data_IF_074640042938
#
_entry.id   IF_074640042938
#
_cell.length_a   1.000
_cell.length_b   1.000
_cell.length_c   1.000
_cell.angle_alpha   90.00
_cell.angle_beta   90.00
_cell.angle_gamma   90.00
#
_symmetry.space_group_name_H-M   'P 1'
#
loop_
_entity.id
_entity.type
_entity.pdbx_description
1 polymer ?
#
# COMPACT_ATOMS: atom_id res chain seq x y z
N UNK A 1 30.25 37.50 20.96
CA UNK A 1 28.93 36.64 21.48
C UNK A 1 27.69 37.15 20.98
N UNK A 2 26.82 36.03 20.16
CA UNK A 2 26.43 34.65 20.74
C UNK A 2 26.09 33.89 19.46
N UNK A 3 26.97 33.12 18.95
CA UNK A 3 26.41 32.65 17.81
C UNK A 3 24.72 31.61 18.15
N UNK A 4 24.23 31.81 17.09
CA UNK A 4 22.55 30.67 16.76
C UNK A 4 22.18 29.66 16.69
N UNK A 5 21.93 28.18 17.50
CA UNK A 5 21.53 27.38 17.23
C UNK A 5 21.80 26.58 15.75
N UNK A 6 22.65 25.59 15.57
CA UNK A 6 21.60 24.58 14.75
C UNK A 6 21.03 23.32 15.66
N UNK A 7 20.50 23.11 15.87
CA UNK A 7 19.16 21.79 16.12
C UNK A 7 19.40 20.91 15.31
N UNK A 8 20.13 20.34 15.44
CA UNK A 8 20.26 18.71 14.38
C UNK A 8 19.17 17.89 15.41
N UNK A 9 18.37 17.79 14.65
CA UNK A 9 17.45 16.33 14.59
C UNK A 9 18.57 14.69 14.95
N UNK A 10 18.85 14.72 15.75
CA UNK A 10 19.68 12.79 15.42
C UNK A 10 18.41 12.42 15.65
N UNK A 11 18.14 11.88 14.32
CA UNK A 11 17.22 10.73 14.54
C UNK A 11 18.07 8.87 15.06
N UNK A 12 17.43 8.76 16.42
CA UNK A 12 18.04 7.70 17.33
C UNK A 12 17.38 5.93 16.16
N UNK A 13 18.76 5.89 15.73
CA UNK A 13 19.51 4.41 15.10
C UNK A 13 18.89 3.59 16.08
N UNK A 14 17.96 2.90 16.57
CA UNK A 14 17.54 1.75 17.45
C UNK A 14 18.26 0.58 16.67
N UNK A 15 18.91 -0.10 16.97
CA UNK A 15 19.89 -1.04 16.33
C UNK A 15 19.34 -2.17 17.25
N UNK A 16 18.45 -2.44 16.26
CA UNK A 16 18.01 -3.86 16.62
C UNK A 16 18.68 -5.19 16.48
N UNK A 17 19.69 -5.45 17.60
CA UNK A 17 20.30 -6.50 17.12
C UNK A 17 19.70 -7.94 17.42
N UNK A 18 19.11 -8.19 16.53
CA UNK A 18 18.57 -10.10 16.67
C UNK A 18 17.87 -10.31 15.09
N UNK A 19 17.86 -10.15 14.28
CA UNK A 19 17.25 -10.19 12.78
C UNK A 19 18.09 -11.13 12.11
N UNK A 20 18.66 -11.76 12.72
CA UNK A 20 19.39 -12.95 11.72
C UNK A 20 18.65 -14.43 12.04
N UNK A 21 17.81 -14.93 10.70
CA UNK A 21 16.94 -15.99 11.23
C UNK A 21 18.31 -16.99 11.26
N UNK A 22 17.37 -17.97 12.33
CA UNK A 22 18.41 -18.81 13.04
C UNK A 22 17.46 -20.08 11.88
N UNK A 23 18.48 -20.54 10.85
CA UNK A 23 18.63 -21.64 10.52
C UNK A 23 17.92 -23.05 10.59
N UNK A 24 16.48 -22.65 10.40
CA UNK A 24 15.40 -24.05 11.20
C UNK A 24 16.02 -25.27 9.67
N UNK A 25 15.38 -26.43 10.12
CA UNK A 25 15.30 -27.39 9.18
C UNK A 25 14.60 -26.57 7.77
N UNK A 26 14.48 -26.82 6.52
CA UNK A 26 13.64 -26.68 5.77
C UNK A 26 13.30 -25.30 5.21
N UNK A 27 14.27 -24.52 5.80
CA UNK A 27 14.28 -23.05 5.54
C UNK A 27 15.42 -22.63 4.43
N UNK A 28 15.11 -22.53 3.14
CA UNK A 28 15.99 -21.30 2.61
C UNK A 28 16.23 -19.89 2.71
N UNK A 29 17.32 -19.04 2.50
CA UNK A 29 17.53 -17.83 2.36
C UNK A 29 18.03 -17.53 1.09
N UNK A 30 17.61 -16.44 0.08
CA UNK A 30 17.82 -15.62 -0.57
C UNK A 30 18.12 -14.30 -0.62
N UNK A 31 19.55 -13.89 -0.40
CA UNK A 31 19.82 -12.47 0.19
C UNK A 31 19.93 -12.34 -1.47
N UNK A 32 19.69 -10.39 -1.61
CA UNK A 32 19.27 -10.32 -2.81
C UNK A 32 19.75 -8.71 -2.62
N UNK A 33 20.77 -8.11 -3.21
CA UNK A 33 21.30 -7.06 -3.71
C UNK A 33 21.73 -6.49 -4.76
N UNK A 34 21.70 -5.25 -5.17
CA UNK A 34 21.96 -4.65 -6.84
C UNK A 34 23.28 -5.02 -6.55
N UNK A 35 24.30 -4.87 -8.29
CA UNK A 35 25.48 -5.44 -8.69
C UNK A 35 26.38 -4.62 -8.05
N UNK A 36 27.65 -4.51 -7.55
CA UNK A 36 28.69 -3.73 -7.06
C UNK A 36 28.67 -2.78 -5.79
N UNK A 37 27.45 -3.36 -5.25
CA UNK A 37 27.08 -2.91 -3.91
C UNK A 37 28.00 -3.18 -2.85
N UNK A 38 28.53 -2.51 -1.44
CA UNK A 38 28.68 -3.31 0.09
C UNK A 38 27.66 -4.46 0.15
N UNK A 39 26.42 -4.51 -0.18
CA UNK A 39 25.23 -5.52 -0.18
C UNK A 39 25.04 -6.42 -0.66
N UNK A 40 25.89 -6.53 -2.16
CA UNK A 40 26.05 -7.95 -2.99
C UNK A 40 27.51 -8.90 -2.07
N UNK A 41 28.98 -7.97 -1.81
CA UNK A 41 29.29 -8.59 -1.02
C UNK A 41 29.24 -9.04 0.10
N UNK A 42 28.11 -8.38 1.00
CA UNK A 42 27.61 -9.23 1.91
C UNK A 42 26.63 -10.24 2.11
N UNK A 43 25.85 -10.14 0.92
CA UNK A 43 25.22 -11.59 0.15
C UNK A 43 26.18 -12.72 -0.04
N UNK A 44 27.17 -12.57 -0.84
CA UNK A 44 28.27 -13.12 -1.36
C UNK A 44 28.65 -14.01 0.18
N UNK A 45 29.57 -12.83 0.70
CA UNK A 45 30.12 -13.34 1.47
C UNK A 45 29.24 -14.23 2.47
N UNK A 46 27.75 -14.19 3.23
CA UNK A 46 27.49 -15.00 3.72
C UNK A 46 26.81 -16.56 2.74
N UNK A 47 26.21 -16.57 1.41
CA UNK A 47 26.13 -17.80 0.44
C UNK A 47 27.25 -18.70 0.99
N UNK A 48 26.00 -20.36 1.17
CA UNK A 48 26.70 -21.65 1.39
C UNK A 48 26.23 -22.31 0.45
N UNK A 49 26.02 -21.77 -0.80
CA UNK A 49 25.78 -22.86 -1.64
C UNK A 49 24.48 -24.07 -1.77
N UNK A 50 23.51 -23.98 -0.69
CA UNK A 50 23.02 -25.03 -0.34
C UNK A 50 21.60 -24.80 0.50
N UNK A 51 21.68 -23.87 1.66
CA UNK A 51 21.01 -23.13 2.02
C UNK A 51 20.80 -21.87 2.15
N UNK A 52 21.36 -21.39 1.68
CA UNK A 52 21.91 -19.77 1.35
C UNK A 52 22.25 -19.36 0.44
N UNK A 53 21.73 -18.83 -0.55
CA UNK A 53 22.40 -18.07 -1.58
C UNK A 53 22.15 -16.75 -1.36
N UNK A 54 22.99 -16.29 -2.67
CA UNK A 54 22.86 -14.37 -3.29
C UNK A 54 22.70 -14.17 -4.35
N UNK A 55 21.58 -13.58 -4.70
CA UNK A 55 21.07 -12.98 -6.02
C UNK A 55 21.48 -11.76 -5.97
N UNK A 56 21.69 -11.59 -7.62
CA UNK A 56 21.81 -9.89 -7.77
C UNK A 56 20.66 -9.32 -8.53
N UNK A 57 19.49 -9.76 -8.21
CA UNK A 57 18.32 -9.42 -8.84
C UNK A 57 17.37 -10.11 -8.30
N UNK A 58 16.04 -9.48 -8.01
CA UNK A 58 14.63 -9.76 -7.59
C UNK A 58 14.39 -10.82 -8.19
N UNK A 59 14.05 -11.07 -9.81
CA UNK A 59 13.75 -12.06 -10.67
C UNK A 59 13.83 -13.08 -10.16
N UNK A 60 15.72 -13.34 -10.12
CA UNK A 60 16.39 -14.58 -9.78
C UNK A 60 15.74 -14.91 -8.96
N UNK A 61 15.96 -14.15 -8.18
CA UNK A 61 15.72 -14.74 -6.70
C UNK A 61 14.10 -15.38 -6.63
N UNK A 62 13.14 -14.64 -6.88
CA UNK A 62 11.76 -15.03 -7.43
C UNK A 62 11.85 -16.01 -8.22
N UNK A 63 12.18 -16.65 -9.06
CA UNK A 63 12.77 -18.08 -10.31
C UNK A 63 13.29 -19.03 -9.38
N UNK A 64 14.30 -18.80 -7.95
CA UNK A 64 15.09 -19.98 -7.28
C UNK A 64 13.88 -20.14 -6.19
N UNK A 65 13.23 -19.40 -5.78
CA UNK A 65 12.17 -19.55 -4.92
C UNK A 65 11.29 -20.42 -5.07
N UNK A 66 10.53 -19.95 -6.41
CA UNK A 66 9.81 -20.85 -6.94
C UNK A 66 10.54 -22.11 -7.49
N UNK A 67 11.44 -22.74 -7.68
CA UNK A 67 11.94 -23.63 -7.93
C UNK A 67 12.06 -24.52 -6.58
N UNK A 68 12.61 -23.70 -5.45
CA UNK A 68 12.88 -24.90 -3.81
C UNK A 68 11.78 -24.71 -3.38
N UNK A 69 10.88 -24.18 -3.58
CA UNK A 69 9.33 -24.32 -3.14
C UNK A 69 8.53 -25.65 -3.92
N UNK A 70 8.88 -26.08 -5.17
CA UNK A 70 8.25 -27.08 -5.68
C UNK A 70 9.28 -28.54 -5.19
N UNK A 71 9.84 -28.60 -4.26
CA UNK A 71 10.64 -29.81 -3.70
C UNK A 71 9.82 -30.78 -2.53
N UNK A 72 9.41 -29.64 -1.62
CA UNK A 72 8.90 -29.64 -0.48
C UNK A 72 8.22 -29.03 0.73
N UNK A 73 7.85 -28.95 1.42
CA UNK A 73 7.17 -28.00 2.35
C UNK A 73 7.82 -27.08 3.23
N UNK A 74 9.03 -26.63 2.52
CA UNK A 74 9.83 -25.50 2.83
C UNK A 74 9.43 -23.98 2.92
N UNK A 75 10.09 -23.33 3.59
CA UNK A 75 10.25 -22.09 3.77
C UNK A 75 11.29 -21.12 2.95
N UNK A 76 11.06 -20.61 1.99
CA UNK A 76 12.02 -19.64 1.48
C UNK A 76 12.16 -17.92 1.58
N UNK A 77 12.98 -17.40 2.39
CA UNK A 77 12.87 -15.86 2.71
C UNK A 77 14.19 -15.41 1.72
N UNK A 78 13.23 -14.49 1.11
CA UNK A 78 13.82 -13.67 -0.15
C UNK A 78 14.36 -12.12 0.83
N UNK A 79 15.58 -11.65 0.95
CA UNK A 79 15.97 -10.67 1.64
C UNK A 79 16.66 -9.75 1.02
N UNK A 80 15.74 -8.62 1.17
CA UNK A 80 16.12 -7.61 -0.30
C UNK A 80 17.08 -6.41 0.60
N UNK A 81 18.44 -6.11 0.23
CA UNK A 81 18.64 -5.04 0.50
C UNK A 81 18.57 -3.47 0.23
N UNK A 82 18.99 -2.20 0.27
CA UNK A 82 18.47 -0.86 -0.03
C UNK A 82 18.98 -0.74 -1.63
N UNK A 83 18.08 -0.78 -2.41
CA UNK A 83 18.27 -0.51 -3.86
C UNK A 83 17.38 0.16 -4.71
N UNK A 84 17.67 0.04 -6.14
CA UNK A 84 17.17 0.24 -6.81
C UNK A 84 16.71 -0.92 -8.05
N UNK A 85 15.80 -1.79 -8.34
CA UNK A 85 15.83 -3.20 -9.24
C UNK A 85 15.04 -2.35 -10.19
N UNK A 86 15.15 -2.88 -11.01
CA UNK A 86 14.02 -2.44 -12.74
C UNK A 86 13.65 -3.62 -13.18
N UNK A 87 13.43 -4.90 -13.03
CA UNK A 87 12.67 -6.11 -13.29
C UNK A 87 13.90 -6.63 -14.70
N UNK A 88 13.21 -7.92 -15.12
CA UNK A 88 13.80 -9.00 -15.79
C UNK A 88 14.38 -7.74 -17.08
N UNK A 89 15.10 -7.56 -17.36
CA UNK A 89 15.76 -6.78 -19.35
C UNK A 89 14.94 -5.30 -18.86
N UNK A 90 15.29 -4.86 -17.65
CA UNK A 90 14.11 -3.37 -17.01
C UNK A 90 12.92 -3.09 -17.53
N UNK A 91 12.11 -4.65 -17.75
CA UNK A 91 10.71 -4.15 -18.39
C UNK A 91 9.79 -3.59 -17.03
N UNK A 92 10.64 -3.54 -15.95
CA UNK A 92 9.56 -2.44 -14.76
C UNK A 92 8.59 -3.52 -14.00
N UNK A 93 8.75 -4.67 -14.68
CA UNK A 93 7.69 -6.07 -14.19
C UNK A 93 8.30 -7.03 -13.86
N UNK A 94 7.99 -7.72 -12.25
CA UNK A 94 8.26 -8.93 -11.74
C UNK A 94 7.24 -10.10 -11.54
N UNK A 95 7.60 -11.29 -12.21
CA UNK A 95 6.66 -12.26 -11.74
C UNK A 95 6.91 -13.33 -10.62
N UNK A 96 6.41 -13.77 -9.90
CA UNK A 96 6.71 -14.65 -9.36
C UNK A 96 6.14 -16.00 -10.44
N UNK A 97 7.47 -16.84 -10.49
CA UNK A 97 6.67 -17.97 -11.50
C UNK A 97 5.48 -18.78 -10.66
N UNK A 98 4.81 -19.98 -11.51
CA UNK A 98 4.06 -20.84 -10.44
C UNK A 98 4.42 -21.60 -9.59
N UNK A 99 3.88 -21.24 -8.24
CA UNK A 99 4.25 -22.57 -7.07
C UNK A 99 2.98 -22.94 -7.06
N UNK A 100 2.98 -24.39 -6.61
CA UNK A 100 1.81 -25.24 -6.69
C UNK A 100 1.88 -26.23 -5.14
N UNK A 101 2.26 -25.68 -4.28
CA UNK A 101 2.46 -26.03 -2.95
C UNK A 101 1.72 -25.69 -1.62
N UNK A 102 0.96 -26.07 -1.80
CA UNK A 102 0.05 -25.33 -0.41
C UNK A 102 0.37 -25.66 1.09
N UNK A 103 1.99 -26.05 1.05
CA UNK A 103 2.39 -26.61 2.16
C UNK A 103 3.61 -25.64 2.44
N UNK A 104 3.75 -25.17 1.66
CA UNK A 104 5.74 -24.27 1.47
C UNK A 104 4.82 -22.70 1.31
N UNK A 105 6.07 -21.85 2.09
CA UNK A 105 6.11 -20.43 2.57
C UNK A 105 6.95 -19.58 1.57
N UNK A 106 6.26 -18.80 1.47
CA UNK A 106 7.74 -17.50 0.39
C UNK A 106 7.26 -16.87 1.25
N UNK A 107 8.41 -16.09 1.94
CA UNK A 107 8.56 -14.66 2.58
C UNK A 107 9.60 -13.82 1.52
N UNK A 108 8.92 -12.48 0.53
CA UNK A 108 9.67 -11.95 -0.04
C UNK A 108 9.96 -10.32 0.89
N UNK A 109 10.82 -10.01 1.76
CA UNK A 109 11.41 -9.28 2.52
C UNK A 109 12.12 -8.01 2.18
N UNK A 110 11.90 -6.56 2.27
CA UNK A 110 12.85 -5.45 1.71
C UNK A 110 12.71 -5.10 3.11
N UNK A 111 13.92 -4.12 3.14
CA UNK A 111 13.87 -2.88 4.06
C UNK A 111 15.23 -3.27 5.04
N UNK A 112 16.46 -4.33 4.55
CA UNK A 112 17.38 -4.57 5.14
C UNK A 112 18.85 -3.42 4.89
N UNK A 113 19.79 -3.40 5.81
CA UNK A 113 20.80 -3.02 5.29
C UNK A 113 21.74 -3.38 4.86
N UNK A 114 23.06 -3.09 4.74
CA UNK A 114 23.35 -3.63 3.43
C UNK A 114 24.38 -5.11 4.10
N UNK A 115 24.53 -4.93 5.35
CA UNK A 115 25.32 -6.47 5.81
C UNK A 115 23.86 -7.47 6.47
N UNK A 116 22.91 -6.95 6.38
CA UNK A 116 21.76 -7.97 6.30
C UNK A 116 21.42 -7.85 8.08
N UNK A 117 22.19 -7.39 8.75
CA UNK A 117 22.10 -7.41 10.40
C UNK A 117 20.42 -6.80 10.96
N UNK A 118 20.61 -5.53 10.12
CA UNK A 118 19.10 -4.85 10.69
C UNK A 118 18.34 -4.11 9.34
N UNK A 119 16.79 -4.02 9.77
CA UNK A 119 15.65 -3.68 8.93
C UNK A 119 14.78 -2.67 9.51
N UNK A 120 14.54 -1.78 8.01
CA UNK A 120 14.12 -0.11 8.72
C UNK A 120 13.32 -0.21 6.88
N UNK A 121 12.20 -0.99 7.07
CA UNK A 121 11.52 -0.71 5.32
C UNK A 121 11.33 0.18 5.10
N UNK A 122 11.05 1.47 5.78
CA UNK A 122 10.92 2.81 5.61
C UNK A 122 12.09 3.86 5.38
N UNK A 123 13.55 3.10 5.36
CA UNK A 123 14.60 3.47 5.79
C UNK A 123 15.40 3.22 4.40
N UNK A 124 15.81 2.20 4.54
CA UNK A 124 16.33 1.27 4.07
C UNK A 124 15.68 0.74 2.13
N UNK A 125 15.63 1.65 1.30
CA UNK A 125 14.38 1.55 0.54
C UNK A 125 14.92 -0.07 -0.51
N UNK A 126 13.72 -1.02 -0.85
CA UNK A 126 14.04 -1.68 -1.41
C UNK A 126 13.00 -1.40 -3.19
N UNK A 127 13.01 -0.66 -4.15
CA UNK A 127 12.61 0.02 -4.90
C UNK A 127 12.18 -0.89 -6.24
N UNK A 128 10.72 -1.28 -6.23
CA UNK A 128 11.21 -2.43 -7.16
C UNK A 128 10.32 -0.79 -8.72
N UNK A 129 11.44 -0.44 -8.99
CA UNK A 129 11.31 0.75 -10.44
C UNK A 129 10.42 0.29 -11.40
N UNK A 130 9.49 0.53 -12.18
CA UNK A 130 9.09 0.27 -12.94
C UNK A 130 9.34 1.26 -13.98
N UNK A 131 8.43 1.08 -15.14
CA UNK A 131 8.90 1.73 -16.63
C UNK A 131 7.34 2.36 -17.20
N UNK A 132 7.94 3.27 -18.64
CA UNK A 132 6.83 3.53 -19.27
C UNK A 132 6.61 2.84 -19.93
N UNK A 133 5.46 2.51 -20.19
CA UNK A 133 5.08 1.12 -20.94
C UNK A 133 4.62 -0.04 -20.38
N UNK A 134 4.98 -0.63 -19.12
CA UNK A 134 4.62 -1.58 -18.19
C UNK A 134 3.31 -2.45 -18.88
N UNK A 135 4.17 -3.58 -18.84
CA UNK A 135 2.95 -4.34 -19.61
C UNK A 135 2.45 -5.77 -18.02
N UNK A 136 1.51 -5.30 -17.64
CA UNK A 136 0.94 -5.86 -16.43
C UNK A 136 1.14 -5.48 -15.05
N UNK A 137 1.08 -6.03 -14.10
CA UNK A 137 1.47 -5.13 -12.67
C UNK A 137 2.94 -5.02 -11.92
N UNK A 138 3.63 -4.43 -11.23
CA UNK A 138 4.77 -3.95 -11.17
C UNK A 138 5.09 -5.35 -10.34
N UNK A 139 4.48 -5.84 -9.39
CA UNK A 139 4.61 -7.78 -9.12
C UNK A 139 3.65 -8.44 -9.39
N UNK A 140 3.50 -9.57 -9.59
CA UNK A 140 2.96 -10.55 -10.59
C UNK A 140 3.13 -11.89 -9.80
N UNK A 141 1.91 -12.47 -9.46
CA UNK A 141 1.69 -13.82 -8.73
C UNK A 141 1.31 -14.50 -9.75
N UNK A 142 1.67 -15.81 -10.40
CA UNK A 142 1.34 -16.51 -11.34
C UNK A 142 0.08 -17.25 -11.11
N UNK A 143 -0.82 -17.42 -11.93
CA UNK A 143 -2.35 -17.69 -12.10
C UNK A 143 -1.97 -19.29 -11.35
N UNK A 144 -3.21 -19.38 -10.41
CA UNK A 144 -3.52 -20.73 -9.81
C UNK A 144 -1.97 -20.83 -9.07
N UNK A 145 -1.57 -20.11 -8.05
CA UNK A 145 -0.60 -20.40 -7.63
C UNK A 145 -1.01 -20.67 -6.14
N UNK A 146 -0.77 -21.80 -5.88
CA UNK A 146 -1.03 -22.61 -4.66
C UNK A 146 0.22 -22.33 -3.44
N UNK A 147 0.34 -21.73 -1.89
CA UNK A 147 1.36 -22.19 -0.92
C UNK A 147 0.13 -21.67 0.18
N UNK A 148 1.04 -22.18 1.54
CA UNK A 148 0.38 -21.70 2.47
C UNK A 148 0.54 -20.75 3.47
N UNK A 149 1.91 -19.89 2.87
CA UNK A 149 1.72 -18.13 3.53
C UNK A 149 2.22 -17.16 2.38
N UNK A 150 1.85 -16.44 1.79
CA UNK A 150 2.95 -15.61 1.32
C UNK A 150 3.25 -14.35 1.69
N UNK A 151 4.39 -13.75 2.19
CA UNK A 151 4.61 -12.75 3.04
C UNK A 151 4.98 -11.62 1.39
N UNK A 152 4.50 -10.04 1.68
CA UNK A 152 5.30 -9.24 0.66
C UNK A 152 5.35 -8.14 1.35
N UNK A 153 6.79 -7.67 2.10
CA UNK A 153 7.01 -6.72 3.02
C UNK A 153 8.15 -5.79 3.05
N UNK A 154 7.73 -4.72 2.91
CA UNK A 154 8.92 -3.62 3.19
C UNK A 154 9.90 -2.99 1.68
N UNK A 155 8.54 -3.05 0.65
CA UNK A 155 9.02 -2.74 -0.86
C UNK A 155 8.38 -1.31 -1.19
N UNK A 156 9.07 -0.73 -1.71
CA UNK A 156 8.43 0.46 -2.55
C UNK A 156 8.07 0.03 -4.36
N UNK A 157 6.30 0.22 -4.23
CA UNK A 157 5.87 0.47 -5.34
C UNK A 157 5.46 1.21 -5.90
N UNK A 158 6.27 2.18 -7.15
CA UNK A 158 5.96 3.12 -7.79
C UNK A 158 5.20 3.45 -9.13
N UNK A 159 4.26 3.67 -9.27
CA UNK A 159 4.08 3.96 -10.58
C UNK A 159 4.28 4.78 -11.44
N UNK A 160 4.63 6.07 -10.86
CA UNK A 160 4.60 6.82 -11.24
C UNK A 160 5.61 7.00 -12.81
N UNK A 161 6.82 6.20 -12.73
CA UNK A 161 7.58 6.37 -14.08
C UNK A 161 6.51 5.38 -15.53
N UNK A 162 5.44 4.89 -15.16
CA UNK A 162 4.94 3.94 -15.87
C UNK A 162 3.70 5.04 -16.25
N UNK A 163 2.71 6.16 -15.41
CA UNK A 163 1.97 7.27 -15.73
C UNK A 163 1.91 7.89 -17.04
N UNK A 164 1.03 7.94 -17.60
CA UNK A 164 0.90 9.65 -18.23
C UNK A 164 0.44 10.75 -16.86
N UNK A 165 0.93 12.01 -17.09
CA UNK A 165 0.42 13.17 -16.47
C UNK A 165 0.04 14.61 -16.98
N UNK A 166 -0.44 14.95 -16.65
CA UNK A 166 -1.47 16.42 -17.42
C UNK A 166 -0.36 17.02 -17.18
N UNK A 167 0.33 17.95 -18.19
CA UNK A 167 1.37 18.68 -18.37
C UNK A 167 0.79 20.07 -17.31
N UNK A 168 0.08 20.60 -17.51
CA UNK A 168 -0.78 21.62 -16.39
C UNK A 168 -0.73 21.48 -14.58
N UNK A 169 -1.41 20.16 -14.67
CA UNK A 169 -1.86 20.15 -13.41
C UNK A 169 -0.24 18.92 -12.29
N UNK A 170 0.35 18.61 -13.10
CA UNK A 170 0.85 17.33 -13.21
C UNK A 170 -0.26 15.99 -12.47
N UNK A 171 -1.09 16.02 -12.85
CA UNK A 171 -2.41 15.14 -12.44
C UNK A 171 -2.36 13.21 -13.11
N UNK A 172 -2.22 12.10 -12.54
CA UNK A 172 -2.18 11.03 -13.52
C UNK A 172 -3.69 11.15 -14.36
N UNK A 173 -2.95 11.06 -15.63
CA UNK A 173 -4.20 10.91 -16.75
C UNK A 173 -4.63 9.32 -16.98
N UNK A 174 -5.74 9.46 -16.45
CA UNK A 174 -6.44 7.35 -15.58
C UNK A 174 -6.41 6.67 -17.26
N UNK A 175 -7.03 7.72 -18.18
CA UNK A 175 -7.60 6.91 -19.46
C UNK A 175 -6.45 6.71 -20.38
N UNK A 176 -5.32 7.41 -20.20
CA UNK A 176 -3.88 6.97 -20.94
C UNK A 176 -2.91 6.46 -20.27
N UNK A 177 -2.73 6.18 -18.63
CA UNK A 177 -2.10 5.78 -17.87
C UNK A 177 -2.15 4.24 -18.09
N UNK A 178 -1.15 3.35 -17.22
CA UNK A 178 -1.48 1.93 -17.32
C UNK A 178 -2.39 1.10 -16.52
N UNK A 179 -3.73 0.57 -16.86
CA UNK A 179 -4.40 -0.28 -16.23
C UNK A 179 -3.89 -1.16 -15.69
N UNK A 180 -3.27 -1.13 -14.87
CA UNK A 180 -2.70 -2.49 -14.00
C UNK A 180 -2.19 -2.37 -13.04
N UNK A 181 -2.82 -2.61 -11.59
CA UNK A 181 -2.39 -2.55 -10.29
C UNK A 181 -1.10 -2.46 -9.97
N UNK A 182 -0.33 -2.13 -9.01
CA UNK A 182 0.80 -2.56 -8.41
C UNK A 182 1.17 -4.12 -7.90
N UNK A 183 0.28 -4.40 -7.28
CA UNK A 183 0.21 -5.85 -7.41
C UNK A 183 -0.82 -6.63 -8.08
N UNK A 184 -0.46 -7.83 -8.30
CA UNK A 184 -1.71 -8.67 -8.87
C UNK A 184 -1.41 -10.10 -8.49
N UNK A 185 -2.61 -10.60 -7.10
CA UNK A 185 -2.35 -12.00 -6.71
C UNK A 185 -3.39 -13.34 -7.93
N UNK A 186 -3.63 -12.44 -8.70
CA UNK A 186 -4.36 -13.96 -9.74
C UNK A 186 -4.85 -14.79 -9.67
N UNK A 187 -5.80 -15.10 -8.63
CA UNK A 187 -6.45 -15.91 -7.51
C UNK A 187 -5.12 -16.90 -6.77
N UNK A 188 -4.50 -16.11 -6.11
CA UNK A 188 -3.48 -17.04 -4.96
C UNK A 188 -4.68 -17.67 -4.28
N UNK A 189 -3.84 -18.68 -3.72
CA UNK A 189 -4.40 -20.09 -3.29
C UNK A 189 -3.67 -19.65 -1.39
N UNK A 190 -4.17 -19.52 -0.93
CA UNK A 190 -2.86 -19.60 0.34
C UNK A 190 -4.40 -19.64 1.41
N UNK A 191 -3.65 -19.99 2.90
CA UNK A 191 -4.14 -20.31 4.06
C UNK A 191 -3.76 -18.43 4.86
N UNK A 192 -2.58 -18.23 4.58
CA UNK A 192 -2.54 -16.75 5.00
C UNK A 192 -1.78 -15.91 3.80
N UNK A 193 -1.93 -14.43 3.75
CA UNK A 193 -1.35 -13.12 2.80
C UNK A 193 -1.19 -12.70 3.77
N UNK A 194 0.36 -12.00 3.26
CA UNK A 194 0.45 -10.89 4.36
C UNK A 194 1.05 -9.75 3.54
N UNK A 195 0.81 -8.70 3.47
CA UNK A 195 1.44 -7.54 2.84
C UNK A 195 1.58 -6.39 3.89
N UNK A 196 2.86 -6.32 4.02
CA UNK A 196 3.47 -5.56 5.16
C UNK A 196 4.47 -4.22 5.23
N UNK A 197 4.44 -3.10 5.86
CA UNK A 197 5.32 -2.42 6.16
C UNK A 197 5.50 -1.73 4.74
N UNK A 198 4.84 -1.91 3.34
CA UNK A 198 5.04 -2.01 1.80
C UNK A 198 4.58 0.22 2.18
N UNK A 199 5.51 0.37 0.67
CA UNK A 199 4.93 2.23 0.41
C UNK A 199 4.26 1.87 -1.02
N UNK A 200 3.07 2.19 -1.36
CA UNK A 200 2.31 1.89 -2.12
C UNK A 200 1.76 3.29 -3.03
N UNK A 201 2.87 3.98 -3.94
CA UNK A 201 2.31 5.30 -4.53
C UNK A 201 1.90 5.15 -5.82
N UNK A 202 1.00 6.53 -6.59
CA UNK A 202 0.99 6.67 -7.44
C UNK A 202 -0.28 5.23 -8.86
N UNK A 203 -0.57 4.82 -8.18
CA UNK A 203 -1.00 4.00 -8.68
C UNK A 203 -2.45 4.28 -9.46
N UNK A 204 -2.65 4.69 -11.22
CA UNK A 204 -3.47 4.61 -11.74
C UNK A 204 -4.97 3.69 -12.13
N UNK A 205 -4.40 2.65 -11.68
CA UNK A 205 -5.87 1.15 -11.39
C UNK A 205 -5.71 0.40 -10.49
N UNK A 206 -5.42 1.41 -8.81
CA UNK A 206 -5.42 0.35 -7.80
C UNK A 206 -3.61 0.14 -7.05
N UNK A 207 -4.03 -0.02 -5.93
CA UNK A 207 -2.51 -0.60 -5.47
C UNK A 207 -2.73 -2.05 -5.66
N UNK A 208 -3.54 -2.78 -5.29
CA UNK A 208 -3.93 -4.18 -5.41
C UNK A 208 -5.37 -4.71 -4.69
N UNK A 209 -5.91 -5.85 -5.31
CA UNK A 209 -7.20 -6.30 -4.84
C UNK A 209 -6.72 -7.89 -4.13
N UNK A 210 -6.79 -7.96 -3.08
CA UNK A 210 -5.86 -9.73 -2.35
C UNK A 210 -6.26 -10.90 -2.92
N UNK A 211 -7.80 -10.74 -3.86
CA UNK A 211 -8.21 -11.68 -4.41
C UNK A 211 -8.05 -13.23 -4.63
N UNK A 212 -7.75 -13.34 -2.91
CA UNK A 212 -7.59 -14.85 -2.42
C UNK A 212 -8.65 -15.77 -2.54
N UNK A 213 -8.21 -17.44 -2.86
CA UNK A 213 -9.25 -17.81 -2.61
C UNK A 213 -8.54 -18.91 -1.03
N UNK A 214 -9.38 -18.94 -0.57
CA UNK A 214 -8.69 -19.62 1.20
C UNK A 214 -8.17 -21.46 0.50
N UNK A 215 -7.10 -21.70 1.05
CA UNK A 215 -6.91 -22.93 1.17
C UNK A 215 -7.71 -23.81 2.16
N UNK A 216 -7.89 -22.82 3.11
CA UNK A 216 -8.43 -23.55 4.38
C UNK A 216 -9.68 -22.64 5.02
N UNK A 217 -10.85 -23.40 5.53
CA UNK A 217 -11.60 -22.52 6.72
C UNK A 217 -10.47 -21.45 7.83
N UNK A 218 -9.78 -21.53 7.89
CA UNK A 218 -9.00 -20.98 8.93
C UNK A 218 -8.10 -19.46 8.30
N UNK A 219 -7.99 -19.74 6.53
CA UNK A 219 -7.27 -18.41 6.15
C UNK A 219 -7.55 -17.06 6.23
N UNK A 220 -6.11 -16.35 6.42
CA UNK A 220 -6.25 -14.55 6.78
C UNK A 220 -5.88 -14.05 5.98
N UNK A 221 -6.06 -13.06 5.74
CA UNK A 221 -5.57 -12.02 5.10
C UNK A 221 -4.90 -10.59 5.83
N UNK A 222 -3.47 -10.22 6.17
CA UNK A 222 -3.09 -9.24 7.03
C UNK A 222 -2.80 -8.19 5.91
N UNK A 223 -3.46 -7.02 5.74
CA UNK A 223 -2.60 -6.12 5.43
C UNK A 223 -2.53 -5.19 6.30
N UNK A 224 -1.09 -5.05 6.57
CA UNK A 224 -0.79 -4.23 8.00
C UNK A 224 0.31 -2.85 7.68
N UNK A 225 0.43 -1.60 8.31
CA UNK A 225 1.64 -0.65 8.24
C UNK A 225 2.22 -0.34 7.14
N UNK A 226 1.01 -0.03 6.19
CA UNK A 226 1.64 0.38 4.79
C UNK A 226 0.92 1.97 4.18
N UNK A 227 1.75 2.23 3.51
CA UNK A 227 1.71 3.80 3.21
C UNK A 227 0.80 3.40 1.61
N UNK A 228 -0.31 4.06 1.37
CA UNK A 228 -1.38 4.18 0.47
C UNK A 228 -1.21 5.66 -0.05
N UNK A 229 -0.02 6.21 -1.12
CA UNK A 229 -0.39 7.65 -1.71
C UNK A 229 -0.54 7.68 -2.88
N UNK A 230 -1.61 8.58 -3.01
CA UNK A 230 -1.93 8.84 -4.30
C UNK A 230 -2.03 7.97 -5.45
N UNK A 231 -2.88 6.76 -4.83
CA UNK A 231 -3.91 5.71 -6.05
C UNK A 231 -5.18 5.88 -6.33
N UNK A 232 -5.67 5.78 -7.59
CA UNK A 232 -6.50 6.11 -7.93
C UNK A 232 -7.68 4.92 -7.44
N UNK A 233 -8.15 4.63 -6.97
CA UNK A 233 -8.77 3.41 -5.88
C UNK A 233 -7.45 2.75 -5.14
N UNK A 234 -7.51 2.75 -3.96
CA UNK A 234 -6.59 2.03 -3.43
C UNK A 234 -6.89 0.28 -3.11
N UNK A 235 -7.79 -0.14 -3.11
CA UNK A 235 -8.06 -1.16 -2.65
C UNK A 235 -9.11 -1.59 -3.04
N UNK A 236 -10.44 -2.67 -3.42
CA UNK A 236 -11.33 -3.62 -3.36
C UNK A 236 -11.04 -5.10 -2.82
N UNK A 237 -11.42 -5.72 -1.47
CA UNK A 237 -10.98 -6.78 -0.87
C UNK A 237 -12.20 -7.86 -1.28
N UNK A 238 -12.45 -8.05 -2.95
CA UNK A 238 -12.86 -8.48 -3.31
C UNK A 238 -12.30 -10.56 -3.01
N UNK A 239 -13.21 -11.30 -2.91
CA UNK A 239 -12.84 -12.95 -2.49
C UNK A 239 -12.79 -12.91 -3.64
N UNK A 240 -11.86 -14.20 -3.88
CA UNK A 240 -11.72 -15.38 -5.56
C UNK A 240 -12.55 -16.75 -4.95
N UNK A 241 -13.52 -17.14 -6.20
CA UNK A 241 -14.09 -18.18 -6.05
C UNK A 241 -13.81 -19.39 -5.21
N UNK A 242 -13.93 -19.92 -4.39
CA UNK A 242 -13.16 -20.71 -3.82
C UNK A 242 -14.60 -21.93 -3.47
N UNK A 243 -14.07 -23.65 -3.41
CA UNK A 243 -15.20 -24.58 -2.54
C UNK A 243 -14.36 -24.44 -0.94
N UNK A 244 -14.03 -23.71 -0.35
CA UNK A 244 -13.81 -23.32 0.91
C UNK A 244 -14.33 -22.53 1.63
N UNK A 245 -15.01 -21.98 0.78
CA UNK A 245 -15.77 -20.68 0.89
C UNK A 245 -15.03 -19.44 0.93
N UNK A 246 -15.49 -18.58 1.79
CA UNK A 246 -14.96 -16.48 2.36
C UNK A 246 -13.66 -16.88 3.01
N UNK A 247 -12.73 -16.37 2.85
CA UNK A 247 -11.27 -16.28 4.08
C UNK A 247 -11.98 -16.36 5.43
N UNK A 248 -11.44 -16.57 6.38
CA UNK A 248 -11.96 -16.46 7.54
C UNK A 248 -12.03 -14.84 7.83
N UNK A 249 -10.87 -14.53 7.74
CA UNK A 249 -10.42 -12.77 8.62
C UNK A 249 -9.45 -11.97 7.53
N UNK A 250 -10.06 -10.90 7.18
CA UNK A 250 -9.02 -9.82 6.63
C UNK A 250 -9.27 -8.83 7.71
N UNK A 251 -7.78 -8.65 7.79
CA UNK A 251 -7.16 -7.26 9.02
C UNK A 251 -6.20 -6.03 7.83
N UNK A 252 -7.18 -5.07 7.75
CA UNK A 252 -6.80 -3.91 7.96
C UNK A 252 -6.64 -3.08 8.85
N UNK A 253 -4.73 -3.38 9.28
CA UNK A 253 -4.25 -2.58 10.64
C UNK A 253 -3.23 -1.63 10.93
N UNK A 254 -3.70 -0.54 11.32
CA UNK A 254 -1.97 0.68 11.03
C UNK A 254 -1.60 0.82 9.57
N UNK A 255 -2.32 0.51 8.90
CA UNK A 255 -2.61 1.58 7.68
C UNK A 255 -2.58 2.91 7.40
N UNK A 256 -1.58 3.58 6.52
CA UNK A 256 -1.97 5.15 6.20
C UNK A 256 -2.46 5.53 4.65
N UNK A 257 -3.73 5.99 4.86
CA UNK A 257 -4.81 6.45 3.52
C UNK A 257 -4.76 7.75 2.87
N UNK A 258 -3.63 8.46 2.30
CA UNK A 258 -3.49 9.31 2.01
C UNK A 258 -3.48 9.69 0.32
N UNK A 259 -4.34 10.68 0.57
CA UNK A 259 -4.44 11.35 -0.65
C UNK A 259 -5.14 10.37 -2.13
N UNK A 260 -5.71 9.24 -1.53
CA UNK A 260 -6.75 8.36 -2.15
C UNK A 260 -7.47 8.50 -2.82
N UNK A 261 -7.44 8.65 -4.58
CA UNK A 261 -8.87 9.58 -5.54
C UNK A 261 -9.59 8.27 -5.83
N UNK A 262 -10.83 8.87 -5.90
CA UNK A 262 -11.85 8.39 -6.53
C UNK A 262 -11.79 7.58 -8.26
N UNK A 263 -11.96 6.44 -7.91
CA UNK A 263 -11.71 5.48 -9.83
C UNK A 263 -13.23 6.39 -10.47
N UNK A 264 -14.22 6.64 -10.03
CA UNK A 264 -15.01 7.08 -10.59
C UNK A 264 -15.53 9.10 -9.96
N UNK A 265 -15.35 9.86 -9.77
CA UNK A 265 -15.49 11.26 -9.24
C UNK A 265 -17.32 11.32 -9.22
N UNK A 266 -17.95 10.64 -9.80
CA UNK A 266 -19.47 10.86 -9.86
C UNK A 266 -20.33 10.35 -8.64
N UNK A 267 -20.73 11.13 -7.96
CA UNK A 267 -21.21 10.11 -6.65
C UNK A 267 -22.51 9.12 -6.82
N UNK A 268 -23.25 9.06 -8.01
CA UNK A 268 -23.89 8.23 -8.76
C UNK A 268 -23.31 7.01 -9.17
N UNK A 269 -22.16 6.94 -8.98
CA UNK A 269 -21.12 5.17 -9.29
C UNK A 269 -20.57 5.13 -7.64
N UNK A 270 -19.98 3.54 -8.57
CA UNK A 270 -19.21 2.83 -7.75
C UNK A 270 -17.64 2.96 -8.02
N UNK A 271 -16.49 2.73 -6.88
CA UNK A 271 -15.47 2.78 -6.54
C UNK A 271 -15.19 4.58 -6.58
N UNK A 272 -15.70 4.79 -5.31
CA UNK A 272 -15.70 6.66 -4.90
C UNK A 272 -14.43 7.21 -4.15
N UNK A 273 -14.26 6.04 -3.11
CA UNK A 273 -13.84 6.02 -1.71
C UNK A 273 -12.41 5.40 -2.01
N UNK A 274 -10.98 5.63 -1.03
CA UNK A 274 -9.74 4.99 -1.17
C UNK A 274 -10.46 3.25 -1.01
N UNK A 275 -10.61 2.66 0.30
CA UNK A 275 -11.11 1.40 -0.49
C UNK A 275 -12.61 1.28 -0.54
N UNK A 276 -13.00 0.25 -1.37
CA UNK A 276 -14.41 -0.18 -1.56
C UNK A 276 -14.86 -1.81 -0.82
N UNK A 277 -15.62 -1.58 0.38
CA UNK A 277 -15.72 -2.33 0.93
C UNK A 277 -16.29 -3.73 0.35
N UNK A 278 -16.33 -4.62 -0.11
CA UNK A 278 -16.83 -5.46 -0.28
C UNK A 278 -17.72 -6.59 0.61
N UNK A 279 -19.02 -7.69 -0.40
CA UNK A 279 -20.08 -8.56 0.64
C UNK A 279 -19.00 -9.56 1.51
N UNK A 280 -20.24 -10.04 1.78
CA UNK A 280 -19.59 -11.70 2.55
C UNK A 280 -18.76 -12.79 2.49
N UNK A 281 -18.54 -12.26 0.75
CA UNK A 281 -17.83 -13.36 -0.20
C UNK A 281 -16.74 -13.08 -0.10
N UNK A 282 -15.68 -12.00 0.54
CA UNK A 282 -14.57 -11.74 0.64
C UNK A 282 -14.21 -12.29 2.09
N UNK A 283 -14.75 -12.48 2.88
CA UNK A 283 -14.25 -12.97 4.18
C UNK A 283 -15.47 -12.94 5.64
N UNK A 284 -15.08 -13.51 6.27
CA UNK A 284 -16.67 -14.07 7.37
C UNK A 284 -16.45 -12.91 8.40
N UNK A 285 -15.16 -12.22 8.69
CA UNK A 285 -14.74 -11.24 9.51
C UNK A 285 -13.72 -10.42 8.90
N UNK A 286 -14.35 -8.40 8.86
CA UNK A 286 -13.60 -7.61 8.39
C UNK A 286 -12.98 -6.68 9.65
N UNK A 287 -11.86 -7.24 9.72
CA UNK A 287 -10.87 -5.98 11.16
C UNK A 287 -10.72 -4.64 10.63
N UNK A 288 -11.01 -3.69 10.86
CA UNK A 288 -10.39 -2.22 10.15
C UNK A 288 -9.96 -1.47 11.39
N UNK A 289 -8.50 -1.42 11.85
CA UNK A 289 -8.20 -1.15 13.35
C UNK A 289 -6.45 -0.21 13.14
N UNK A 290 -6.80 1.32 13.75
CA UNK A 290 -5.51 1.92 14.09
C UNK A 290 -5.53 2.47 12.79
N UNK A 291 -6.04 2.32 11.79
CA UNK A 291 -5.34 3.16 10.20
C UNK A 291 -5.74 4.43 10.63
N UNK A 292 -5.22 5.30 9.74
CA UNK A 292 -4.94 6.54 8.85
C UNK A 292 -5.85 6.89 7.81
N UNK A 293 -7.24 7.47 7.51
CA UNK A 293 -7.61 7.68 6.61
C UNK A 293 -7.63 9.27 6.54
N UNK A 294 -6.80 9.89 5.74
CA UNK A 294 -7.01 11.39 5.92
C UNK A 294 -6.93 12.04 3.93
N UNK A 295 -7.43 13.12 3.50
CA UNK A 295 -7.34 13.58 2.33
C UNK A 295 -7.94 13.26 1.53
N UNK A 296 -8.58 11.88 1.62
CA UNK A 296 -9.18 10.86 0.46
C UNK A 296 -10.43 11.50 0.18
N UNK A 297 -10.16 12.40 -1.25
CA UNK A 297 -11.39 13.39 -1.28
C UNK A 297 -13.03 12.66 -1.77
N UNK A 298 -12.79 10.88 -2.17
CA UNK A 298 -14.40 10.84 -2.54
C UNK A 298 -14.44 9.74 -1.33
N UNK A 299 -13.81 9.61 -0.37
CA UNK A 299 -14.65 9.03 0.78
C UNK A 299 -13.25 7.94 1.47
N UNK A 300 -13.52 7.72 2.71
CA UNK A 300 -12.52 6.62 3.18
C UNK A 300 -13.10 5.63 3.02
N UNK A 301 -13.88 4.87 3.22
CA UNK A 301 -14.78 3.64 2.85
C UNK A 301 -15.68 3.46 1.85
N UNK A 302 -16.07 2.74 0.90
CA UNK A 302 -17.38 2.90 0.43
C UNK A 302 -18.35 1.76 0.74
N UNK A 303 -19.72 2.11 0.79
CA UNK A 303 -20.39 0.68 1.59
C UNK A 303 -21.63 0.89 0.24
N UNK A 304 -21.55 0.18 -0.67
CA UNK A 304 -22.42 -0.31 -1.59
C UNK A 304 -23.81 -1.41 -1.32
N UNK A 305 -23.85 -2.63 -0.04
CA UNK A 305 -24.36 -3.34 -0.35
C UNK A 305 -25.12 -3.29 1.18
N UNK A 306 -26.23 -3.47 1.45
CA UNK A 306 -26.97 -3.46 2.92
C UNK A 306 -26.10 -4.59 3.80
N UNK A 307 -26.04 -4.38 5.10
CA UNK A 307 -25.32 -5.09 5.84
C UNK A 307 -25.84 -6.11 6.52
N UNK A 308 -26.71 -7.17 6.23
CA UNK A 308 -26.78 -8.35 6.24
C UNK A 308 -26.53 -8.83 4.97
N UNK A 309 -25.53 -8.33 3.84
CA UNK A 309 -24.59 -9.05 2.97
C UNK A 309 -23.23 -8.78 3.30
N UNK A 310 -22.79 -8.07 4.24
CA UNK A 310 -21.25 -7.47 4.88
C UNK A 310 -20.51 -8.18 5.94
N UNK A 311 -19.50 -8.55 5.18
CA UNK A 311 -18.74 -9.51 6.41
C UNK A 311 -19.16 -8.69 7.84
N UNK A 312 -19.04 -9.66 8.92
CA UNK A 312 -19.10 -9.35 10.57
C UNK A 312 -17.59 -8.37 10.57
N UNK A 313 -18.26 -6.95 10.66
CA UNK A 313 -17.69 -5.53 10.42
C UNK A 313 -17.04 -5.26 11.99
N UNK A 314 -15.66 -4.87 12.08
CA UNK A 314 -15.25 -3.90 13.33
C UNK A 314 -14.78 -3.12 12.71
N UNK A 315 -14.68 -1.89 12.90
CA UNK A 315 -13.93 -0.15 12.38
C UNK A 315 -13.79 0.42 13.98
N UNK A 316 -12.64 -0.30 14.93
CA UNK A 316 -11.84 0.45 16.03
C UNK A 316 -11.02 1.22 15.63
N UNK A 317 -10.79 2.03 16.43
CA UNK A 317 -9.65 3.14 16.95
C UNK A 317 -8.63 3.34 15.78
N UNK A 318 -9.42 4.04 14.69
CA UNK A 318 -9.06 4.47 13.25
C UNK A 318 -9.37 6.22 13.33
N UNK A 319 -8.40 7.08 12.75
CA UNK A 319 -8.35 8.45 12.47
C UNK A 319 -9.06 8.65 11.13
N UNK A 320 -10.13 9.51 10.75
CA UNK A 320 -10.55 9.91 10.08
C UNK A 320 -10.75 11.42 9.72
N UNK A 321 -10.00 12.12 8.70
CA UNK A 321 -9.26 13.67 8.35
C UNK A 321 -9.78 13.81 7.19
N UNK A 322 -10.96 14.74 6.79
CA UNK A 322 -10.93 15.57 5.23
C UNK A 322 -11.36 14.24 4.41
N UNK A 323 -11.80 13.39 4.86
CA UNK A 323 -12.61 12.58 3.60
C UNK A 323 -13.66 12.71 2.71
N UNK A 324 -14.86 13.74 2.76
CA UNK A 324 -16.09 13.67 1.77
C UNK A 324 -15.16 15.20 0.66
N UNK A 325 -14.58 15.80 0.83
CA UNK A 325 -13.97 16.82 0.22
C UNK A 325 -14.63 17.01 -1.43
N UNK A 326 -14.53 16.27 -2.48
CA UNK A 326 -15.07 16.23 -3.22
C UNK A 326 -16.62 15.81 -3.60
N UNK A 327 -17.34 15.80 -2.62
CA UNK A 327 -19.08 16.23 -2.46
C UNK A 327 -19.54 16.83 -1.73
N UNK A 328 -18.53 18.38 -1.74
CA UNK A 328 -19.36 19.00 -1.51
C UNK A 328 -19.13 19.66 0.65
N UNK A 329 -18.54 18.47 0.93
CA UNK A 329 -18.81 18.22 2.31
C UNK A 329 -17.13 17.98 2.43
N UNK A 330 -16.10 19.18 2.99
CA UNK A 330 -15.20 19.13 3.66
C UNK A 330 -14.80 19.02 4.96
N UNK A 331 -15.81 19.03 5.82
CA UNK A 331 -15.53 18.97 7.26
C UNK A 331 -14.68 17.86 7.48
N UNK A 332 -14.05 17.86 9.17
CA UNK A 332 -12.92 16.67 9.00
C UNK A 332 -13.62 15.54 9.40
N UNK A 333 -14.44 14.85 10.26
CA UNK A 333 -15.26 14.38 10.60
C UNK A 333 -16.19 13.45 9.35
N UNK A 334 -16.32 13.91 8.03
CA UNK A 334 -17.35 13.48 6.95
C UNK A 334 -16.31 12.34 6.05
N UNK A 335 -17.31 11.79 5.28
CA UNK A 335 -16.50 10.84 4.23
C UNK A 335 -15.76 9.77 5.30
N UNK A 336 -16.36 9.07 6.35
CA UNK A 336 -16.26 7.78 7.36
C UNK A 336 -16.69 6.82 5.82
N UNK A 337 -18.15 6.85 5.75
CA UNK A 337 -18.68 6.31 4.22
C UNK A 337 -18.85 7.08 3.35
N UNK A 338 -18.80 6.53 2.57
CA UNK A 338 -19.29 7.54 0.62
C UNK A 338 -20.23 6.34 0.07
N UNK A 339 -21.21 6.57 -0.67
CA UNK A 339 -22.00 4.81 -1.52
C UNK A 339 -22.93 5.34 -1.58
N UNK A 340 -23.53 4.27 -2.08
CA UNK A 340 -25.16 3.62 -2.17
C UNK A 340 -25.60 2.92 -1.91
N UNK A 341 -26.73 3.00 -0.81
CA UNK A 341 -27.20 2.56 0.57
C UNK A 341 -28.47 1.71 -0.39
N UNK A 342 -28.77 0.45 0.05
CA UNK A 342 -29.81 -0.06 -0.07
C UNK A 342 -29.97 -0.30 -1.59
N UNK A 343 -31.21 -1.00 -1.98
CA UNK A 343 -31.26 -1.54 -3.37
C UNK A 343 -32.02 -0.69 -4.66
N UNK A 344 -32.07 0.92 -4.02
CA UNK A 344 -32.87 1.80 -5.07
C UNK A 344 -31.97 3.25 -4.64
N UNK A 345 -31.00 3.38 -4.68
CA UNK A 345 -30.14 3.68 -3.97
C UNK A 345 -30.13 5.22 -4.09
N UNK A 346 -30.70 6.01 -2.74
CA UNK A 346 -29.68 7.53 -2.84
C UNK A 346 -27.95 7.18 -2.49
N UNK A 347 -27.11 8.39 -2.98
CA UNK A 347 -26.30 8.35 -2.42
C UNK A 347 -25.84 9.33 -1.30
N UNK A 348 -25.04 8.93 -0.30
CA UNK A 348 -25.31 9.34 1.00
C UNK A 348 -23.50 9.43 1.25
N UNK A 349 -23.49 10.70 2.20
CA UNK A 349 -21.78 10.59 2.49
C UNK A 349 -22.17 10.83 4.30
N UNK A 350 -21.16 9.94 5.02
CA UNK A 350 -21.95 9.03 6.82
C UNK A 350 -20.48 9.37 7.05
N UNK A 351 -20.87 10.81 8.20
CA UNK A 351 -19.97 11.19 8.87
C UNK A 351 -19.33 9.77 10.37
N UNK A 352 -18.55 10.52 11.04
CA UNK A 352 -18.31 9.81 12.08
C UNK A 352 -19.10 9.45 13.19
N UNK A 353 -20.17 10.53 14.15
CA UNK A 353 -21.27 10.17 14.55
C UNK A 353 -22.43 9.30 13.91
N UNK A 354 -22.71 9.18 12.87
CA UNK A 354 -23.75 8.71 11.85
C UNK A 354 -23.45 7.61 11.64
N UNK A 355 -22.16 7.49 11.51
CA UNK A 355 -21.67 6.07 11.47
C UNK A 355 -21.77 4.78 13.08
N UNK A 356 -21.64 5.50 13.54
CA UNK A 356 -21.09 5.15 14.93
C UNK A 356 -22.58 4.77 15.44
N UNK A 357 -23.64 5.43 15.22
CA UNK A 357 -24.92 5.77 16.07
C UNK A 357 -26.18 5.15 15.07
N UNK A 358 -26.00 5.02 13.50
CA UNK A 358 -26.95 4.42 12.73
C UNK A 358 -26.54 3.12 12.13
N UNK A 359 -25.45 2.31 11.81
CA UNK A 359 -25.01 1.49 11.40
C UNK A 359 -24.78 -0.06 12.31
N UNK A 360 -24.93 -1.00 12.44
CA UNK A 360 -24.80 -2.39 13.48
C UNK A 360 -23.63 -2.71 12.71
N UNK A 361 -22.46 -2.04 13.00
CA UNK A 361 -21.18 -2.26 12.84
C UNK A 361 -20.52 -2.29 14.35
N UNK A 362 -19.82 -3.10 14.57
CA UNK A 362 -19.09 -2.93 15.80
C UNK A 362 -17.85 -1.44 15.67
N UNK A 363 -18.30 -0.58 15.84
CA UNK A 363 -17.67 0.82 16.21
C UNK A 363 -17.62 1.57 17.23
N UNK A 364 -15.73 1.44 17.69
CA UNK A 364 -15.55 2.46 19.03
C UNK A 364 -14.42 2.91 18.64
N UNK A 365 -13.91 3.75 19.32
CA UNK A 365 -12.26 4.78 19.98
C UNK A 365 -12.27 5.02 18.39
N UNK A 366 -13.06 5.30 17.41
CA UNK A 366 -12.89 6.20 15.94
C UNK A 366 -12.71 7.14 16.70
N UNK A 367 -11.74 8.46 16.23
CA UNK A 367 -11.40 9.67 15.86
C UNK A 367 -11.28 10.86 14.80
N UNK A 368 -11.43 11.92 14.86
CA UNK A 368 -11.49 12.95 13.82
C UNK A 368 -10.57 14.08 14.75
N UNK A 369 -9.30 14.11 14.18
CA UNK A 369 -8.24 15.21 14.62
C UNK A 369 -6.93 15.16 13.55
N UNK A 370 -6.98 16.46 13.65
CA UNK A 370 -6.22 16.61 12.35
C UNK A 370 -4.59 16.41 13.08
N UNK A 371 -4.17 15.40 11.77
CA UNK A 371 -2.58 14.44 11.67
C UNK A 371 -1.83 15.70 11.51
N UNK A 372 -1.86 16.52 11.02
CA UNK A 372 -0.66 17.26 10.41
C UNK A 372 0.58 16.97 9.73
N UNK A 373 -0.01 16.12 9.16
CA UNK A 373 0.69 15.05 8.19
C UNK A 373 1.47 16.00 7.13
N UNK A 374 3.12 15.76 6.91
CA UNK A 374 4.09 16.27 5.77
C UNK A 374 4.08 15.49 4.53
N UNK A 375 3.53 16.10 3.55
CA UNK A 375 3.60 15.32 2.14
C UNK A 375 4.68 16.03 0.86
N UNK A 376 5.31 14.90 0.28
CA UNK A 376 6.05 15.13 -0.87
C UNK A 376 5.60 15.37 -2.17
N UNK A 377 6.28 16.42 -2.92
CA UNK A 377 5.29 16.03 -4.27
C UNK A 377 6.93 16.00 -4.63
N UNK A 378 6.38 15.51 -6.08
CA UNK A 378 7.47 15.59 -6.90
C UNK A 378 7.52 17.05 -7.74
N UNK A 379 8.87 17.46 -8.31
CA UNK A 379 8.57 18.90 -9.62
C UNK A 379 7.61 18.99 -10.09
N UNK A 380 6.95 19.92 -10.42
CA UNK A 380 5.97 20.28 -11.27
C UNK A 380 6.79 20.45 -12.44
N UNK A 381 6.84 19.66 -13.76
CA UNK A 381 7.84 19.95 -14.86
C UNK A 381 6.19 20.56 -15.76
N UNK A 382 6.13 22.06 -15.76
CA UNK A 382 5.25 22.53 -16.42
C UNK A 382 5.69 22.97 -17.71
N UNK A 383 5.12 23.17 -18.72
CA UNK A 383 5.70 23.78 -19.55
C UNK A 383 4.96 25.19 -19.30
N UNK A 384 5.99 26.37 -19.46
CA UNK A 384 6.28 27.95 -18.91
C UNK A 384 5.84 27.72 -17.49
N UNK A 385 6.82 28.63 -16.94
CA UNK A 385 6.55 28.44 -15.42
C UNK A 385 6.98 29.51 -15.11
N UNK A 386 6.89 31.07 -15.54
CA UNK A 386 6.95 32.19 -15.22
C UNK A 386 6.22 32.60 -14.33
N UNK A 387 4.85 32.01 -13.49
CA UNK A 387 4.46 32.88 -12.75
C UNK A 387 3.74 31.74 -11.77
N UNK A 388 5.12 30.97 -10.76
CA UNK A 388 4.71 29.71 -9.76
C UNK A 388 5.60 29.69 -8.64
N UNK A 389 5.51 30.35 -7.56
CA UNK A 389 6.42 29.93 -6.67
C UNK A 389 5.33 31.04 -5.06
N UNK A 390 5.64 30.28 -4.54
CA UNK A 390 6.01 28.82 -3.27
C UNK A 390 4.75 28.00 -2.27
N UNK A 391 4.82 27.24 -1.60
CA UNK A 391 3.63 26.76 -0.68
C UNK A 391 3.88 26.63 0.60
N UNK A 392 3.49 26.24 1.84
CA UNK A 392 3.31 25.47 2.47
C UNK A 392 2.05 24.49 2.24
N UNK A 393 2.30 22.92 2.95
CA UNK A 393 1.62 22.18 2.42
C UNK A 393 0.68 21.09 3.53
N UNK A 394 -0.35 20.65 2.59
CA UNK A 394 -1.37 19.38 2.83
C UNK A 394 -2.09 18.88 1.45
N UNK A 395 -2.00 19.41 1.05
CA UNK A 395 -1.22 19.78 -0.34
C UNK A 395 -1.55 21.36 -0.85
N UNK A 396 -1.18 22.31 -0.21
CA UNK A 396 -1.92 23.30 -0.71
C UNK A 396 -3.30 23.68 0.17
N UNK A 397 -3.62 22.70 1.43
CA UNK A 397 -4.56 22.43 1.84
C UNK A 397 -5.16 21.81 0.35
N UNK A 398 -5.01 20.66 -0.19
CA UNK A 398 -5.88 19.98 -1.46
C UNK A 398 -5.95 21.02 -2.59
N UNK A 399 -5.02 21.82 -2.39
CA UNK A 399 -5.05 23.25 -3.33
C UNK A 399 -6.20 24.16 -3.26
N UNK A 400 -6.65 23.65 -2.13
CA UNK A 400 -8.18 24.38 -1.52
C UNK A 400 -9.51 24.30 -2.06
N UNK A 401 -10.21 23.04 -1.47
CA UNK A 401 -11.60 23.01 -1.93
C UNK A 401 -11.89 23.43 -3.25
N UNK A 402 -11.28 23.26 -4.52
CA UNK A 402 -12.02 23.13 -5.70
C UNK A 402 -12.48 24.07 -6.62
N UNK A 403 -11.66 25.12 -6.17
CA UNK A 403 -11.96 26.61 -7.20
C UNK A 403 -10.69 27.94 -7.70
N UNK A 404 -9.76 26.76 -8.35
CA UNK A 404 -9.18 27.46 -8.99
C UNK A 404 -8.26 26.91 -10.30
N UNK A 405 -8.71 26.75 -11.45
CA UNK A 405 -6.90 27.12 -11.94
C UNK A 405 -6.86 28.74 -12.24
N UNK A 406 -5.58 28.98 -11.60
CA UNK A 406 -5.00 30.44 -11.40
C UNK A 406 -4.82 31.45 -12.80
N UNK A 407 -4.95 30.76 -13.66
CA UNK A 407 -5.13 30.99 -15.25
C UNK A 407 -5.65 30.47 -16.04
N UNK A 408 -7.30 30.26 -16.39
CA UNK A 408 -8.06 30.60 -17.60
C UNK A 408 -7.88 29.04 -17.94
N UNK A 409 -9.20 28.45 -17.04
CA UNK A 409 -9.71 27.20 -17.48
C UNK A 409 -10.56 26.47 -16.83
N UNK A 410 -11.55 25.65 -16.44
CA UNK A 410 -11.80 24.64 -15.55
C UNK A 410 -11.48 23.27 -15.51
N UNK A 411 -10.75 23.11 -14.28
CA UNK A 411 -10.35 21.32 -14.37
C UNK A 411 -10.99 20.59 -13.85
N UNK A 412 -11.80 19.48 -14.55
CA UNK A 412 -13.04 18.60 -14.07
C UNK A 412 -12.19 17.66 -13.05
N UNK A 413 -12.38 17.87 -11.72
CA UNK A 413 -12.17 16.92 -10.75
C UNK A 413 -11.97 16.00 -11.25
N UNK A 414 -12.27 14.85 -12.12
CA UNK A 414 -12.41 13.60 -12.32
C UNK A 414 -10.71 13.48 -12.64
N UNK A 415 -9.81 14.67 -12.93
CA UNK A 415 -8.41 14.46 -13.15
C UNK A 415 -7.89 14.99 -12.28
N UNK A 416 -7.63 14.92 -10.84
CA UNK A 416 -6.61 15.84 -10.18
C UNK A 416 -6.62 14.31 -8.96
N UNK A 417 -4.83 14.16 -9.86
CA UNK A 417 -4.34 13.29 -8.74
C UNK A 417 -2.62 13.35 -8.91
N UNK A 418 -1.83 14.69 -8.10
CA UNK A 418 -0.65 14.97 -8.47
C UNK A 418 0.13 13.97 -8.20
N UNK A 419 1.41 14.03 -9.05
CA UNK A 419 2.73 12.83 -8.77
C UNK A 419 3.14 13.06 -7.59
N UNK A 420 3.31 12.19 -6.34
CA UNK A 420 3.67 12.19 -5.50
C UNK A 420 4.99 11.67 -5.34
N UNK A 421 6.21 11.97 -4.27
CA UNK A 421 7.81 11.20 -3.86
C UNK A 421 7.62 10.81 -2.46
N UNK A 422 8.55 9.57 -2.63
CA UNK A 422 8.60 8.85 -0.88
C UNK A 422 9.74 9.96 -1.01
N UNK A 423 9.87 10.14 0.42
CA UNK A 423 11.57 10.32 0.84
C UNK A 423 11.57 10.29 2.25
N UNK A 424 12.64 9.44 2.36
CA UNK A 424 13.13 8.58 3.34
C UNK A 424 13.49 10.12 4.61
N UNK A 425 13.47 11.45 4.29
CA UNK A 425 14.07 12.24 5.42
C UNK A 425 12.69 13.18 5.95
N UNK A 426 11.34 12.90 5.02
CA UNK A 426 10.08 13.17 5.12
C UNK A 426 9.04 12.33 5.72
N UNK A 427 8.52 11.13 6.37
CA UNK A 427 8.07 10.30 5.94
C UNK A 427 6.59 10.98 6.18
N UNK A 428 4.89 10.57 5.52
CA UNK A 428 4.09 10.92 5.72
C UNK A 428 3.15 10.46 7.01
N UNK A 429 4.06 10.74 8.18
CA UNK A 429 3.14 10.31 9.34
C UNK A 429 3.11 11.24 10.25
N UNK A 430 1.75 10.99 11.35
CA UNK A 430 1.55 12.31 12.27
C UNK A 430 2.56 13.04 12.63
N UNK A 431 2.58 14.56 12.88
CA UNK A 431 3.35 14.97 13.55
C UNK A 431 2.27 14.98 15.10
N UNK A 432 1.01 15.32 14.64
CA UNK A 432 0.31 15.98 15.87
C UNK A 432 0.33 14.22 16.89
N UNK A 433 0.88 14.88 18.22
CA UNK A 433 1.02 13.79 19.67
C UNK A 433 -0.56 12.78 19.56
N UNK A 434 -1.43 13.33 19.30
CA UNK A 434 -2.88 12.15 19.90
C UNK A 434 -2.75 11.27 18.34
N UNK A 435 -2.23 11.83 17.54
CA UNK A 435 -2.83 11.46 15.89
C UNK A 435 -1.20 9.94 15.90
N UNK A 436 -0.55 9.92 16.69
CA UNK A 436 0.70 9.01 16.61
C UNK A 436 0.63 7.54 16.44
N UNK A 437 -0.83 7.27 17.12
CA UNK A 437 -1.06 5.90 17.37
C UNK A 437 -1.83 5.07 16.25
N UNK A 438 -2.17 6.51 15.14
CA UNK A 438 -2.76 5.77 13.69
C UNK A 438 -2.01 5.75 12.66
N UNK A 439 -2.58 5.04 11.50
CA UNK A 439 -1.55 4.71 10.80
C UNK A 439 -0.38 4.08 10.89
N UNK A 440 0.67 4.47 9.89
CA UNK A 440 2.26 3.65 10.41
C UNK A 440 2.76 3.58 10.95
N UNK A 441 3.03 2.49 11.66
CA UNK A 441 3.79 2.37 13.02
C UNK A 441 5.23 1.79 12.61
N UNK A 442 6.41 2.50 12.43
CA UNK A 442 8.18 2.32 11.97
C UNK A 442 8.60 1.52 12.84
N UNK A 443 7.91 1.58 14.49
CA UNK A 443 8.64 0.15 15.32
C UNK A 443 7.49 -0.87 15.44
N UNK A 444 6.58 -1.31 14.93
CA UNK A 444 5.76 -2.37 14.56
C UNK A 444 5.52 -2.74 13.14
N UNK A 445 7.20 -3.43 13.20
CA UNK A 445 7.93 -4.24 11.67
C UNK A 445 6.54 -6.00 11.99
N UNK A 446 6.49 -6.34 10.98
CA UNK A 446 6.13 -7.65 10.67
C UNK A 446 7.43 -8.31 10.82
N UNK A 447 7.20 -9.41 11.48
CA UNK A 447 8.49 -10.22 11.78
C UNK A 447 8.29 -12.00 11.65
N UNK A 448 9.12 -12.53 11.19
CA UNK A 448 9.25 -13.98 10.24
C UNK A 448 8.65 -15.15 11.81
#
# INVERSE_FOLDING_TARGET
MIRSLLRGLAAAALLFTGLAPVCRPNTYVIYVAPSDSPAAAAATAKADGSLIFAERRVHSALTKAAELLQTGPHTVNVLVAPGAYPGKLKAGVWALPLINNPEATLRLIGGFNADFTGRQPFGNLSRLVTVEGRDGAILQIAPKSALKELVISGFVFDAAPSNKYDAKTNSILKGTSRSYPLISFSQLKTDHLVVDSNIFLNGAHGAFDPFVAPLSANAVIDISNNFFLNNIKTMKPAGAPSRAGSVKQLNLVHNSFLLSWPFNPDPTSSNVSAIELYHKDCCQELRIEGNLFAYNPGGAMQHDWPEDRMPKTAIHNNLFYMNAALFQDGTPKNGVFAGKFGTNPKYLLVDLETAEDDLGYDMAGNVSIDPKITIAMADLKAADSYAVDRANTVMNDIRRLFSVNQDGGTVAIANFAPALVFSTNSLPLPAEPQAKAFGVQTDKLWQP
#
